data_IF_393931917760
#
_entry.id   IF_393931917760
#
_cell.length_a   1.000
_cell.length_b   1.000
_cell.length_c   1.000
_cell.angle_alpha   90.00
_cell.angle_beta   90.00
_cell.angle_gamma   90.00
#
_symmetry.space_group_name_H-M   'P 1'
#
loop_
_entity.id
_entity.type
_entity.pdbx_description
1 polymer ?
#
# COMPACT_ATOMS: atom_id res chain seq x y z
N UNK A 1 53.65 32.43 67.96
CA UNK A 1 54.79 31.95 66.30
C UNK A 1 54.21 30.47 65.54
N UNK A 2 53.05 31.28 64.51
CA UNK A 2 52.88 30.61 63.40
C UNK A 2 52.27 30.69 62.62
N UNK A 3 52.33 30.83 61.41
CA UNK A 3 52.02 31.35 59.96
C UNK A 3 50.82 30.49 59.54
N UNK A 4 49.59 31.12 59.00
CA UNK A 4 48.78 30.40 58.25
C UNK A 4 48.65 31.52 57.31
N UNK A 5 49.30 30.14 55.99
CA UNK A 5 49.39 30.23 54.71
C UNK A 5 47.84 30.19 54.38
N UNK A 6 47.35 30.99 53.71
CA UNK A 6 45.55 31.00 53.01
C UNK A 6 45.99 30.29 51.44
N UNK A 7 45.07 28.98 51.38
CA UNK A 7 44.89 28.60 49.82
C UNK A 7 43.87 28.61 49.84
N UNK A 8 43.88 29.56 48.28
CA UNK A 8 42.38 30.34 47.64
C UNK A 8 42.29 29.06 46.43
N UNK A 9 41.63 28.32 46.85
CA UNK A 9 41.32 27.21 45.51
C UNK A 9 40.33 28.00 44.30
N UNK A 10 40.97 27.99 43.38
CA UNK A 10 40.12 28.73 42.13
C UNK A 10 39.39 27.74 41.74
N UNK A 11 37.65 27.50 42.04
CA UNK A 11 36.93 26.35 40.80
C UNK A 11 37.07 27.11 39.47
N UNK A 12 37.23 26.43 38.93
CA UNK A 12 36.84 26.44 36.85
C UNK A 12 35.40 25.59 37.26
N UNK A 13 34.62 26.61 36.69
CA UNK A 13 33.25 26.06 36.64
C UNK A 13 33.05 25.94 34.83
N UNK A 14 33.68 24.75 34.63
CA UNK A 14 33.11 24.25 33.38
C UNK A 14 32.12 23.96 32.86
N UNK A 15 31.11 25.33 32.05
CA UNK A 15 29.66 25.01 31.61
C UNK A 15 29.43 23.95 30.23
N UNK A 16 29.41 23.13 30.05
CA UNK A 16 29.23 22.13 29.00
C UNK A 16 28.09 22.57 28.44
N UNK A 17 27.89 23.39 27.47
CA UNK A 17 26.71 23.91 26.83
C UNK A 17 26.74 22.31 25.98
N UNK A 18 25.66 21.95 26.11
CA UNK A 18 24.71 20.91 24.92
C UNK A 18 23.93 21.52 24.11
N UNK A 19 24.66 21.58 22.87
CA UNK A 19 23.73 22.04 21.81
C UNK A 19 23.22 20.61 21.62
N UNK A 20 21.85 20.66 21.76
CA UNK A 20 20.83 20.24 21.44
C UNK A 20 20.54 20.20 19.97
N UNK A 21 20.74 19.97 18.61
CA UNK A 21 20.18 20.13 17.50
C UNK A 21 18.79 19.21 17.65
N UNK A 22 18.47 20.04 17.43
CA UNK A 22 16.89 19.92 17.07
C UNK A 22 17.08 18.96 15.59
N UNK A 23 17.42 17.37 14.92
CA UNK A 23 17.00 17.43 13.86
C UNK A 23 15.29 17.80 13.84
N UNK A 24 14.79 18.83 13.02
CA UNK A 24 13.86 19.25 11.94
C UNK A 24 13.34 18.07 11.19
N UNK A 25 13.20 16.83 11.20
CA UNK A 25 12.40 15.82 10.51
C UNK A 25 11.54 16.95 9.43
N UNK A 26 12.65 17.49 8.68
CA UNK A 26 11.66 17.73 7.37
C UNK A 26 10.38 17.01 6.83
N UNK A 27 8.99 17.06 7.42
CA UNK A 27 7.89 16.22 6.59
C UNK A 27 8.43 16.59 5.14
N UNK A 28 8.62 15.17 4.32
CA UNK A 28 8.57 15.47 3.38
C UNK A 28 7.24 15.43 2.40
N UNK A 29 7.33 16.95 2.08
CA UNK A 29 5.89 17.82 1.01
C UNK A 29 5.87 16.44 0.61
N UNK A 30 4.50 16.02 0.14
CA UNK A 30 4.27 14.72 -1.07
C UNK A 30 3.76 15.57 -1.99
N UNK A 31 3.76 15.28 -2.72
CA UNK A 31 3.51 15.93 -4.49
C UNK A 31 2.41 16.15 -4.22
N UNK A 32 1.50 17.32 -5.34
CA UNK A 32 0.04 17.49 -5.54
C UNK A 32 -0.07 16.73 -6.29
N UNK A 33 -0.09 15.50 -6.74
CA UNK A 33 -0.20 14.46 -7.56
C UNK A 33 -1.12 13.60 -6.62
N UNK A 34 0.05 13.43 -5.65
CA UNK A 34 -0.70 12.11 -4.63
C UNK A 34 -2.11 12.24 -4.15
N UNK A 35 -2.45 13.80 -4.04
CA UNK A 35 -3.94 14.49 -3.42
C UNK A 35 -4.83 14.16 -4.79
N UNK A 36 -4.37 14.18 -5.83
CA UNK A 36 -5.57 14.62 -7.11
C UNK A 36 -5.78 13.17 -7.46
N UNK A 37 -4.54 11.92 -7.47
CA UNK A 37 -4.52 10.97 -7.38
C UNK A 37 -5.73 9.69 -6.75
N UNK A 38 -5.20 10.44 -5.32
CA UNK A 38 -6.53 9.77 -4.57
C UNK A 38 -7.94 9.97 -4.17
N UNK A 39 -8.20 11.67 -4.74
CA UNK A 39 -9.16 12.30 -5.34
C UNK A 39 -10.13 11.60 -6.27
N UNK A 40 -9.47 11.21 -6.96
CA UNK A 40 -9.87 10.59 -8.28
C UNK A 40 -10.22 9.34 -7.90
N UNK A 41 -9.88 8.47 -7.33
CA UNK A 41 -10.33 7.48 -7.01
C UNK A 41 -11.53 7.55 -5.50
N UNK A 42 -11.67 8.46 -5.04
CA UNK A 42 -12.55 8.94 -4.04
C UNK A 42 -12.03 8.91 -2.80
N UNK A 43 -11.03 9.34 -2.33
CA UNK A 43 -10.14 9.01 -0.65
C UNK A 43 -10.96 9.77 -0.04
N UNK A 44 -11.94 11.53 -0.49
CA UNK A 44 -12.81 11.83 0.43
C UNK A 44 -13.79 11.62 1.16
N UNK A 45 -14.13 9.92 0.31
CA UNK A 45 -15.54 9.54 0.38
C UNK A 45 -15.25 7.98 1.22
N UNK A 46 -13.67 7.55 1.35
CA UNK A 46 -13.52 6.30 1.93
C UNK A 46 -13.91 6.10 3.49
N UNK A 47 -14.23 7.10 4.17
CA UNK A 47 -14.11 7.13 5.66
C UNK A 47 -15.80 6.99 5.96
N UNK A 48 -16.74 6.85 4.92
CA UNK A 48 -17.61 6.31 4.76
C UNK A 48 -17.86 4.75 4.65
N UNK A 49 -16.97 3.93 4.41
CA UNK A 49 -16.86 3.07 3.88
C UNK A 49 -16.93 2.03 5.18
N UNK A 50 -17.69 1.12 5.10
CA UNK A 50 -18.22 0.61 6.15
C UNK A 50 -17.27 -1.58 6.03
N UNK A 51 -17.12 -1.56 4.70
CA UNK A 51 -16.57 -2.85 4.23
C UNK A 51 -16.41 -2.75 2.63
N UNK A 52 -15.82 -3.56 2.26
CA UNK A 52 -14.92 -4.10 1.08
C UNK A 52 -15.49 -5.51 1.06
N UNK A 53 -15.84 -6.24 -0.49
CA UNK A 53 -15.52 -7.21 -0.54
C UNK A 53 -15.27 -7.57 -2.06
N UNK A 54 -14.36 -8.38 -2.03
CA UNK A 54 -14.06 -9.05 -3.86
C UNK A 54 -13.17 -9.87 -3.72
N UNK A 55 -13.21 -10.86 -5.16
CA UNK A 55 -12.91 -12.07 -4.92
C UNK A 55 -11.34 -11.23 -5.98
N UNK A 56 -10.41 -11.69 -5.40
CA UNK A 56 -8.87 -11.25 -6.73
C UNK A 56 -8.82 -12.59 -6.89
N UNK A 57 -8.18 -12.37 -8.44
CA UNK A 57 -7.56 -13.62 -9.66
C UNK A 57 -6.35 -13.46 -9.84
N UNK A 58 -5.95 -14.38 -9.69
CA UNK A 58 -4.03 -14.28 -10.36
C UNK A 58 -4.38 -15.47 -11.36
N UNK A 59 -3.49 -15.00 -12.40
CA UNK A 59 -3.20 -16.27 -13.38
C UNK A 59 -2.00 -16.01 -14.27
N UNK A 60 -0.90 -16.95 -13.91
CA UNK A 60 0.44 -16.51 -15.06
C UNK A 60 1.08 -18.05 -15.13
N UNK A 61 1.88 -18.31 -15.80
CA UNK A 61 2.48 -20.05 -16.28
C UNK A 61 2.71 -20.94 -15.14
N UNK A 62 1.77 -21.79 -15.19
CA UNK A 62 1.40 -22.85 -13.53
C UNK A 62 0.65 -22.18 -12.89
N UNK A 63 0.28 -20.75 -12.91
CA UNK A 63 -0.66 -20.84 -11.13
C UNK A 63 -2.01 -19.84 -11.94
N UNK A 64 -2.85 -20.75 -11.21
CA UNK A 64 -4.65 -20.49 -10.93
C UNK A 64 -4.80 -20.03 -10.00
N UNK A 65 -4.80 -18.78 -8.93
CA UNK A 65 -5.53 -18.76 -7.80
C UNK A 65 -7.05 -17.89 -7.87
N UNK A 66 -7.49 -18.13 -6.54
CA UNK A 66 -8.20 -17.08 -6.45
C UNK A 66 -9.11 -17.13 -4.82
N UNK A 67 -8.43 -15.89 -4.52
CA UNK A 67 -8.99 -15.70 -2.82
C UNK A 67 -10.31 -14.81 -2.89
N UNK A 68 -11.33 -14.69 -1.80
CA UNK A 68 -12.46 -13.67 -1.83
C UNK A 68 -11.91 -13.09 -0.15
N UNK A 69 -12.16 -12.08 -0.33
CA UNK A 69 -11.96 -11.10 0.91
C UNK A 69 -13.19 -10.02 1.43
N UNK A 70 -13.72 -9.83 2.48
CA UNK A 70 -14.26 -9.53 3.29
C UNK A 70 -13.48 -8.08 3.54
N UNK A 71 -13.59 -6.91 4.06
CA UNK A 71 -12.81 -6.27 4.85
C UNK A 71 -13.50 -5.02 5.80
N UNK A 72 -13.40 -4.80 7.08
CA UNK A 72 -13.76 -3.96 7.57
C UNK A 72 -12.96 -2.72 7.93
N UNK A 73 -12.57 -2.11 6.82
CA UNK A 73 -11.38 -0.67 6.96
C UNK A 73 -11.59 -0.14 8.35
N UNK A 74 -12.95 -0.25 8.97
CA UNK A 74 -12.95 0.82 10.61
C UNK A 74 -12.79 0.05 11.76
N UNK A 75 -13.21 -1.54 11.67
CA UNK A 75 -12.20 -2.09 12.53
C UNK A 75 -11.06 -2.99 12.29
N UNK A 76 -10.70 -2.94 10.84
CA UNK A 76 -9.53 -3.72 10.97
C UNK A 76 -9.95 -5.64 11.03
N UNK A 77 -11.04 -5.66 10.82
CA UNK A 77 -11.38 -7.07 10.37
C UNK A 77 -11.68 -7.71 8.95
N UNK A 78 -10.79 -8.79 9.54
CA UNK A 78 -10.97 -9.32 7.74
C UNK A 78 -11.46 -10.65 7.76
N UNK A 79 -12.00 -11.13 6.92
CA UNK A 79 -12.76 -12.16 6.71
C UNK A 79 -11.87 -12.98 5.26
N UNK A 80 -10.97 -14.42 5.23
CA UNK A 80 -10.61 -14.90 4.31
C UNK A 80 -12.10 -16.27 3.63
N UNK A 81 -12.09 -16.23 2.03
CA UNK A 81 -12.40 -17.30 1.80
C UNK A 81 -11.60 -17.94 1.02
N UNK A 82 -11.50 -18.80 0.69
CA UNK A 82 -10.44 -19.81 0.00
C UNK A 82 -10.46 -20.98 -0.05
N UNK A 83 -8.71 -21.50 0.13
CA UNK A 83 -8.08 -22.87 0.35
C UNK A 83 -7.30 -23.10 1.29
N UNK A 84 -7.13 -23.69 1.89
CA UNK A 84 -6.07 -24.14 3.11
C UNK A 84 -4.87 -24.72 1.92
N UNK A 85 -3.81 -24.90 2.79
CA UNK A 85 -2.50 -25.39 1.77
C UNK A 85 -2.75 -26.85 1.29
N UNK A 86 -3.61 -28.02 1.68
CA UNK A 86 -4.36 -29.20 1.33
C UNK A 86 -5.46 -28.84 0.50
N UNK A 87 -5.64 -27.70 -0.33
CA UNK A 87 -6.84 -27.44 -0.92
C UNK A 87 -8.32 -27.29 -0.68
N UNK A 88 -8.26 -27.73 0.36
CA UNK A 88 -9.84 -27.69 1.32
C UNK A 88 -10.28 -26.31 2.07
N UNK A 89 -11.64 -26.17 0.95
CA UNK A 89 -12.24 -24.83 1.32
C UNK A 89 -12.05 -24.11 2.71
N UNK A 90 -11.48 -23.24 3.12
CA UNK A 90 -11.71 -22.75 4.42
C UNK A 90 -12.13 -21.04 4.56
N UNK A 91 -12.58 -20.58 5.68
CA UNK A 91 -13.06 -19.23 6.23
C UNK A 91 -12.63 -19.31 7.70
N UNK A 92 -12.08 -18.12 7.18
CA UNK A 92 -11.21 -17.37 8.67
C UNK A 92 -11.50 -16.20 8.55
N UNK A 93 -12.22 -15.82 9.77
CA UNK A 93 -11.88 -14.45 10.25
C UNK A 93 -11.06 -13.76 11.47
N UNK A 94 -10.47 -12.27 11.09
CA UNK A 94 -9.71 -12.29 11.95
C UNK A 94 -9.58 -10.78 12.15
N UNK A 95 -9.17 -10.25 13.71
CA UNK A 95 -8.55 -8.60 13.47
C UNK A 95 -7.26 -8.42 13.43
N UNK A 96 -6.74 -7.52 12.67
CA UNK A 96 -5.60 -7.17 12.17
C UNK A 96 -5.01 -6.55 13.69
N UNK A 97 -5.65 -5.73 14.29
CA UNK A 97 -4.94 -5.34 15.76
C UNK A 97 -4.67 -6.64 16.82
N UNK A 98 -5.34 -8.09 16.55
CA UNK A 98 -4.79 -8.63 17.23
C UNK A 98 -4.09 -9.91 15.79
N UNK A 99 -3.29 -9.69 15.72
CA UNK A 99 -2.13 -10.27 14.75
C UNK A 99 -1.53 -11.10 15.37
N UNK A 100 -0.36 -10.78 16.36
CA UNK A 100 0.80 -11.45 17.09
C UNK A 100 -0.33 -12.42 17.51
N UNK A 101 -1.58 -12.50 18.37
CA UNK A 101 -2.36 -13.27 18.64
C UNK A 101 -2.91 -14.37 18.07
N UNK A 102 -3.16 -14.49 16.74
CA UNK A 102 -3.44 -15.24 15.67
C UNK A 102 -3.00 -16.40 15.03
N UNK A 103 -3.83 -17.86 14.94
CA UNK A 103 -3.05 -18.74 14.59
C UNK A 103 -1.89 -18.56 13.64
N UNK A 104 -0.54 -19.49 13.45
CA UNK A 104 0.61 -19.51 12.23
C UNK A 104 0.05 -18.91 10.83
N UNK A 105 -0.72 -19.70 10.49
CA UNK A 105 -1.58 -19.92 9.08
C UNK A 105 -2.02 -18.53 8.91
N UNK A 106 -2.60 -17.71 9.67
CA UNK A 106 -3.10 -16.45 9.83
C UNK A 106 -1.74 -15.47 9.87
N UNK A 107 -1.29 -15.78 10.40
CA UNK A 107 -0.06 -14.59 10.67
C UNK A 107 0.93 -14.85 9.12
N UNK A 108 0.81 -15.93 8.77
CA UNK A 108 2.16 -16.28 7.61
C UNK A 108 2.00 -16.09 6.35
N UNK A 109 0.30 -16.75 6.55
CA UNK A 109 -0.41 -16.87 4.84
C UNK A 109 -1.34 -16.18 4.59
N UNK A 110 -2.13 -16.25 5.34
CA UNK A 110 -3.44 -15.59 5.29
C UNK A 110 -3.64 -13.77 5.08
N UNK A 111 -2.78 -12.87 6.18
CA UNK A 111 -3.05 -12.00 6.11
C UNK A 111 -1.80 -11.33 5.54
N UNK A 112 -0.82 -11.85 5.01
CA UNK A 112 0.14 -11.34 3.43
C UNK A 112 -0.52 -11.52 2.65
N UNK A 113 -1.44 -12.67 2.92
CA UNK A 113 -2.24 -12.92 1.25
C UNK A 113 -3.17 -11.37 1.22
N UNK A 114 -3.71 -11.27 2.12
CA UNK A 114 -4.46 -10.17 2.32
C UNK A 114 -4.07 -8.93 2.06
N UNK A 115 -3.07 -8.37 2.68
CA UNK A 115 -2.42 -7.39 2.27
C UNK A 115 -2.21 -7.29 0.75
N UNK A 116 -1.44 -8.37 0.33
CA UNK A 116 -0.90 -8.32 -1.07
C UNK A 116 -2.07 -7.65 -1.94
N UNK A 117 -3.37 -8.33 -1.97
CA UNK A 117 -4.28 -8.34 -2.53
C UNK A 117 -5.08 -7.14 -2.59
N UNK A 118 -5.07 -6.55 -1.15
CA UNK A 118 -5.60 -5.34 -1.19
C UNK A 118 -4.60 -4.21 -2.03
N UNK A 119 -3.27 -4.55 -1.92
CA UNK A 119 -2.95 -3.53 -2.68
C UNK A 119 -2.56 -3.34 -3.92
N UNK A 120 -3.20 -4.82 -4.85
CA UNK A 120 -3.76 -4.56 -5.93
C UNK A 120 -4.69 -3.84 -6.31
N UNK A 121 -5.78 -3.62 -5.66
CA UNK A 121 -6.93 -3.54 -5.45
C UNK A 121 -7.19 -1.84 -5.70
N UNK A 122 -6.22 -1.37 -4.47
CA UNK A 122 -6.74 0.12 -3.90
C UNK A 122 -5.38 0.76 -3.54
N UNK A 123 -4.72 0.46 -4.59
CA UNK A 123 -3.21 0.78 -4.61
C UNK A 123 -2.98 2.78 -4.56
N UNK A 124 -3.83 3.17 -5.57
CA UNK A 124 -4.07 4.83 -5.57
C UNK A 124 -4.32 5.12 -4.43
N UNK A 125 -5.41 4.34 -3.03
CA UNK A 125 -5.17 4.93 -1.87
C UNK A 125 -4.41 5.01 -0.84
N UNK A 126 -3.10 3.56 -1.12
CA UNK A 126 -1.68 3.44 -0.49
C UNK A 126 -1.13 4.56 -0.95
N UNK A 127 -0.92 4.72 -2.14
CA UNK A 127 -0.44 6.14 -2.48
C UNK A 127 -0.35 6.87 -1.27
N UNK A 128 -1.82 7.43 -1.18
CA UNK A 128 -2.11 8.55 -0.25
C UNK A 128 -1.76 8.38 1.07
N UNK A 129 -1.79 7.09 1.88
CA UNK A 129 -2.05 6.70 3.36
C UNK A 129 -0.63 6.85 3.57
N UNK A 130 0.59 5.84 2.86
CA UNK A 130 1.49 5.37 2.83
C UNK A 130 2.63 6.28 3.21
N UNK A 131 2.28 7.11 4.07
CA UNK A 131 3.47 8.71 4.36
C UNK A 131 5.16 8.02 4.72
N UNK A 132 5.50 7.01 4.75
CA UNK A 132 7.02 6.21 4.74
C UNK A 132 7.28 5.89 3.44
N UNK A 133 6.22 6.04 2.57
CA UNK A 133 7.14 6.25 0.89
C UNK A 133 7.35 7.34 0.80
N UNK A 134 8.61 7.31 -0.45
CA UNK A 134 8.77 8.24 -1.25
C UNK A 134 7.94 8.65 -2.52
N UNK A 135 7.26 9.57 -2.44
CA UNK A 135 6.63 9.50 -3.91
C UNK A 135 7.24 11.09 -4.88
N UNK A 136 7.28 11.05 -5.88
CA UNK A 136 8.14 11.45 -7.02
C UNK A 136 7.08 11.58 -8.39
N UNK A 137 6.53 12.64 -8.94
CA UNK A 137 6.62 13.25 -9.84
C UNK A 137 7.50 13.39 -10.88
N UNK A 138 7.42 12.74 -12.08
CA UNK A 138 8.56 12.51 -13.22
C UNK A 138 7.99 12.77 -14.55
N UNK A 139 6.68 13.65 -14.03
CA UNK A 139 6.32 14.87 -15.29
C UNK A 139 5.92 13.42 -16.71
N UNK A 140 5.48 13.77 -17.53
CA UNK A 140 5.11 13.61 -18.63
C UNK A 140 5.96 12.34 -19.27
N UNK A 141 6.05 11.17 -19.53
CA UNK A 141 6.74 10.15 -20.08
C UNK A 141 5.94 8.77 -20.74
N UNK A 142 6.77 7.91 -21.66
CA UNK A 142 6.11 7.06 -22.56
C UNK A 142 5.32 6.09 -21.45
N UNK A 143 4.43 5.81 -22.38
CA UNK A 143 3.96 4.24 -21.42
C UNK A 143 4.38 3.37 -21.97
N UNK A 144 4.65 2.37 -20.93
CA UNK A 144 5.52 0.90 -21.02
C UNK A 144 5.15 0.03 -21.66
N UNK A 145 3.64 -0.30 -22.28
CA UNK A 145 2.91 -1.35 -23.09
C UNK A 145 2.55 -0.46 -24.07
N UNK A 146 1.91 0.45 -24.09
CA UNK A 146 0.98 1.10 -24.82
C UNK A 146 1.97 2.83 -26.07
N UNK A 147 1.16 2.80 -26.62
CA UNK A 147 1.60 4.11 -27.26
C UNK A 147 0.38 5.26 -27.10
N UNK A 148 1.83 6.10 -26.52
CA UNK A 148 1.33 7.39 -25.64
C UNK A 148 2.72 7.74 -24.73
N UNK A 149 1.62 8.68 -23.96
CA UNK A 149 2.57 9.44 -22.74
C UNK A 149 1.40 9.38 -21.97
N UNK A 150 2.00 9.60 -21.04
CA UNK A 150 1.05 9.94 -19.45
C UNK A 150 2.02 10.56 -18.76
N UNK A 151 1.43 10.78 -17.23
CA UNK A 151 2.25 11.50 -16.41
C UNK A 151 2.83 10.81 -15.54
N UNK A 152 4.30 10.13 -15.49
CA UNK A 152 4.66 9.18 -14.66
C UNK A 152 4.64 9.86 -13.06
N UNK A 153 3.93 8.74 -12.27
CA UNK A 153 4.71 8.89 -10.60
C UNK A 153 5.43 7.75 -10.31
N UNK A 154 6.13 7.84 -9.37
CA UNK A 154 6.89 6.98 -8.93
C UNK A 154 6.88 6.83 -7.09
N UNK A 155 6.61 5.20 -6.56
CA UNK A 155 6.22 5.17 -5.63
C UNK A 155 7.37 4.52 -5.04
N UNK A 156 8.31 4.86 -4.13
CA UNK A 156 9.48 4.02 -3.72
C UNK A 156 9.05 3.47 -2.12
N UNK A 157 9.27 2.47 -1.38
CA UNK A 157 9.04 1.79 -0.33
C UNK A 157 10.35 1.36 0.53
N UNK A 158 10.92 2.09 1.51
CA UNK A 158 11.89 1.90 2.33
C UNK A 158 12.24 0.62 2.76
N UNK A 159 13.17 -0.13 2.40
CA UNK A 159 13.82 -1.39 2.73
C UNK A 159 13.66 -2.03 3.83
N UNK A 160 13.48 -1.32 4.91
CA UNK A 160 13.18 -2.11 6.30
C UNK A 160 11.97 -2.33 7.18
N UNK A 161 11.07 -1.41 6.52
CA UNK A 161 9.96 -1.40 7.32
C UNK A 161 8.64 -1.46 6.30
N UNK A 162 7.70 -2.17 7.10
CA UNK A 162 5.78 -2.23 6.35
C UNK A 162 6.10 -3.35 5.27
N UNK A 163 5.07 -3.61 4.75
CA UNK A 163 4.54 -4.94 4.52
C UNK A 163 4.97 -5.05 3.20
N UNK A 164 5.96 -3.49 2.21
CA UNK A 164 6.90 -4.53 0.79
C UNK A 164 7.87 -3.40 0.79
N UNK A 165 8.83 -4.13 2.19
CA UNK A 165 9.70 -3.30 1.94
C UNK A 165 11.01 -3.86 0.77
N UNK A 166 11.24 -2.08 -0.01
CA UNK A 166 12.21 -1.74 -1.10
C UNK A 166 11.25 -2.02 -2.06
N UNK A 167 10.05 -2.29 -1.64
CA UNK A 167 9.26 -2.14 -3.49
C UNK A 167 9.13 -0.72 -4.08
N UNK A 168 9.31 -0.67 -5.33
CA UNK A 168 9.06 0.16 -6.51
C UNK A 168 7.61 -0.08 -7.26
N UNK A 169 6.76 0.90 -7.07
CA UNK A 169 5.99 1.26 -7.87
C UNK A 169 6.10 2.27 -9.07
N UNK A 170 5.33 2.39 -10.19
CA UNK A 170 5.73 3.38 -11.39
C UNK A 170 4.07 3.10 -11.75
N UNK A 171 3.72 4.59 -11.77
CA UNK A 171 2.08 4.29 -11.96
C UNK A 171 2.48 5.50 -13.74
N UNK A 172 1.26 5.50 -14.38
CA UNK A 172 1.14 6.59 -15.47
C UNK A 172 -0.65 6.85 -15.74
N UNK A 173 -0.59 7.79 -15.05
CA UNK A 173 -1.58 8.34 -14.90
C UNK A 173 -1.85 9.67 -16.12
N UNK A 174 -3.33 8.91 -16.54
CA UNK A 174 -4.32 9.67 -17.70
C UNK A 174 -4.55 11.36 -17.90
N UNK A 175 -4.95 11.86 -18.42
CA UNK A 175 -5.49 12.99 -18.00
C UNK A 175 -6.71 13.50 -17.30
N UNK A 176 -7.39 12.35 -17.25
CA UNK A 176 -8.48 12.04 -16.26
C UNK A 176 -7.79 11.65 -14.32
N UNK A 177 -6.77 11.71 -14.53
CA UNK A 177 -5.84 11.41 -13.27
C UNK A 177 -6.06 10.10 -12.87
N UNK A 178 -6.44 9.13 -13.71
CA UNK A 178 -6.76 7.19 -14.02
C UNK A 178 -5.54 7.09 -14.19
N UNK A 179 -5.34 5.91 -13.13
CA UNK A 179 -4.02 5.11 -13.73
C UNK A 179 -4.12 4.50 -14.91
N UNK A 180 -3.79 4.45 -16.30
CA UNK A 180 -3.22 3.70 -17.35
C UNK A 180 -2.96 2.63 -17.29
N UNK A 181 -1.08 2.62 -17.04
CA UNK A 181 -0.17 1.27 -17.07
C UNK A 181 -0.06 1.42 -15.62
N UNK A 182 1.18 0.36 -15.90
CA UNK A 182 1.95 0.53 -14.20
C UNK A 182 3.08 -0.19 -14.67
N UNK A 183 4.08 -0.14 -13.63
CA UNK A 183 5.46 -1.02 -13.35
C UNK A 183 4.78 -1.36 -12.05
N UNK A 184 5.82 -2.27 -11.72
CA UNK A 184 6.05 -3.21 -9.79
C UNK A 184 7.10 -3.54 -10.15
N UNK A 185 8.22 -3.29 -9.41
CA UNK A 185 9.32 -3.92 -9.09
C UNK A 185 9.75 -4.15 -7.92
N UNK A 186 9.77 -5.97 -7.22
CA UNK A 186 9.89 -6.06 -6.58
C UNK A 186 11.35 -6.16 -5.60
N UNK A 187 11.22 -5.55 -4.34
CA UNK A 187 12.22 -5.08 -3.93
C UNK A 187 12.75 -5.81 -2.13
N UNK A 188 13.44 -5.67 -1.50
CA UNK A 188 14.40 -5.82 -0.55
C UNK A 188 14.60 -7.28 -0.46
N UNK A 189 14.59 -8.14 0.33
CA UNK A 189 15.36 -9.38 0.32
C UNK A 189 14.91 -10.47 -0.34
N UNK A 190 13.86 -9.78 -0.83
CA UNK A 190 12.70 -11.09 -1.78
C UNK A 190 13.77 -11.37 -3.48
N UNK A 191 13.26 -12.28 -3.91
CA UNK A 191 13.61 -12.42 -5.48
C UNK A 191 12.98 -11.62 -6.20
N UNK A 192 13.92 -10.78 -6.97
CA UNK A 192 13.75 -9.88 -7.47
C UNK A 192 12.16 -10.08 -8.30
N UNK A 193 11.66 -9.14 -8.92
CA UNK A 193 10.16 -9.61 -9.85
C UNK A 193 10.23 -7.92 -10.32
N UNK A 194 9.64 -8.34 -12.05
CA UNK A 194 8.91 -7.11 -12.59
C UNK A 194 7.87 -7.46 -13.03
N UNK A 195 6.67 -6.65 -12.69
CA UNK A 195 5.51 -6.90 -13.45
C UNK A 195 5.35 -5.48 -14.06
N UNK A 196 4.67 -5.60 -15.79
CA UNK A 196 4.23 -4.39 -16.19
C UNK A 196 2.82 -4.92 -16.80
N UNK A 197 1.49 -3.99 -16.45
CA UNK A 197 0.60 -4.57 -17.20
C UNK A 197 0.05 -3.00 -17.16
N UNK A 198 -1.88 -3.05 -17.46
CA UNK A 198 -2.80 -2.07 -17.58
C UNK A 198 -3.05 -2.16 -16.09
N UNK A 199 -3.93 -0.87 -15.96
CA UNK A 199 -4.53 -0.58 -14.97
C UNK A 199 -6.19 -0.05 -15.59
N UNK A 200 -6.73 -1.04 -15.56
CA UNK A 200 -7.87 -0.82 -16.62
C UNK A 200 -8.98 -1.48 -15.66
N UNK A 201 -10.32 -1.38 -16.71
CA UNK A 201 -11.41 -2.12 -16.43
C UNK A 201 -12.30 -1.23 -15.10
N UNK A 202 -12.43 0.00 -15.24
CA UNK A 202 -12.76 1.07 -14.06
C UNK A 202 -14.08 0.68 -14.08
N UNK A 203 -14.86 0.45 -12.61
CA UNK A 203 -16.11 0.12 -12.22
C UNK A 203 -16.22 1.15 -10.89
N UNK A 204 -17.32 1.89 -10.87
CA UNK A 204 -17.83 2.43 -9.48
C UNK A 204 -18.42 1.24 -8.66
N UNK A 205 -17.74 1.53 -7.39
CA UNK A 205 -18.37 0.62 -6.38
C UNK A 205 -18.93 1.70 -5.14
N UNK A 206 -20.16 2.49 -5.38
CA UNK A 206 -20.29 3.33 -4.40
C UNK A 206 -19.61 4.65 -4.57
N UNK A 207 -19.02 5.45 -3.53
CA UNK A 207 -18.38 6.42 -3.95
C UNK A 207 -17.02 6.28 -4.27
N UNK A 208 -16.46 4.84 -4.52
CA UNK A 208 -14.98 4.38 -4.95
C UNK A 208 -14.75 4.09 -6.23
N UNK A 209 -13.66 4.53 -7.16
CA UNK A 209 -13.22 4.36 -8.57
C UNK A 209 -12.66 2.92 -8.08
N UNK A 210 -12.59 1.51 -9.08
CA UNK A 210 -11.98 0.75 -8.57
C UNK A 210 -11.56 0.17 -9.87
N UNK A 211 -10.22 -0.76 -10.21
CA UNK A 211 -9.73 -1.24 -11.45
C UNK A 211 -9.94 -2.67 -10.69
N UNK A 212 -10.55 -2.97 -12.05
CA UNK A 212 -10.68 -4.69 -11.80
C UNK A 212 -10.06 -5.61 -12.95
N UNK A 213 -9.20 -5.12 -13.76
CA UNK A 213 -8.41 -5.59 -14.80
C UNK A 213 -6.90 -5.42 -14.83
N UNK A 214 -6.24 -6.07 -14.68
CA UNK A 214 -4.74 -6.02 -15.40
C UNK A 214 -3.81 -6.97 -15.53
N UNK A 215 -3.85 -6.41 -17.23
CA UNK A 215 -3.12 -7.49 -18.30
C UNK A 215 -1.40 -7.27 -18.48
N UNK A 216 -0.91 -7.79 -18.83
CA UNK A 216 0.42 -7.57 -19.05
C UNK A 216 1.26 -8.75 -19.06
N UNK A 217 2.72 -8.25 -18.22
CA UNK A 217 3.68 -9.46 -18.16
C UNK A 217 4.56 -9.37 -16.88
N UNK A 218 4.91 -10.41 -16.08
CA UNK A 218 5.39 -10.55 -14.92
C UNK A 218 6.61 -11.33 -15.50
N UNK A 219 8.16 -11.20 -15.33
CA UNK A 219 9.22 -11.29 -15.57
C UNK A 219 9.00 -11.62 -16.94
N UNK A 220 8.71 -10.73 -18.09
CA UNK A 220 8.49 -11.37 -19.47
C UNK A 220 7.44 -12.20 -19.93
N UNK A 221 6.91 -13.30 -18.75
CA UNK A 221 5.54 -14.25 -19.05
C UNK A 221 4.53 -13.52 -19.23
N UNK A 222 2.98 -14.20 -19.66
CA UNK A 222 2.07 -13.31 -19.75
C UNK A 222 1.62 -13.24 -18.38
N UNK A 223 0.91 -12.48 -17.84
CA UNK A 223 0.04 -12.24 -16.80
C UNK A 223 -1.05 -11.36 -16.50
N UNK A 224 -1.96 -12.16 -16.03
CA UNK A 224 -3.27 -11.49 -15.25
C UNK A 224 -3.92 -11.22 -14.26
N UNK A 225 -4.39 -10.33 -14.04
CA UNK A 225 -4.80 -10.15 -12.48
C UNK A 225 -5.77 -9.52 -12.19
N UNK A 226 -7.14 -9.77 -11.76
CA UNK A 226 -8.37 -9.46 -12.09
C UNK A 226 -9.26 -9.32 -10.98
N UNK A 227 -10.21 -8.80 -10.73
CA UNK A 227 -11.29 -8.26 -9.49
C UNK A 227 -13.32 -9.04 -9.83
N UNK A 228 -13.31 -9.64 -9.36
CA UNK A 228 -14.70 -10.12 -9.53
C UNK A 228 -15.65 -9.96 -8.19
N UNK A 229 -17.12 -9.75 -8.20
CA UNK A 229 -17.61 -9.88 -6.48
C UNK A 229 -17.28 -8.29 -6.21
N UNK A 230 -16.61 -7.50 -6.76
CA UNK A 230 -16.50 -6.36 -6.05
C UNK A 230 -17.79 -5.47 -5.55
N UNK A 231 -17.94 -5.06 -4.52
CA UNK A 231 -18.63 -4.41 -3.42
C UNK A 231 -18.53 -3.61 -2.57
N UNK A 232 -18.81 -2.37 -2.41
CA UNK A 232 -18.67 -1.50 -0.77
C UNK A 232 -20.35 -1.76 0.18
N UNK A 233 -19.76 -1.45 0.93
CA UNK A 233 -21.13 -1.19 2.42
C UNK A 233 -20.59 0.22 2.93
N UNK A 234 -21.85 0.86 2.69
CA UNK A 234 -21.87 2.50 3.66
C UNK A 234 -22.19 2.65 4.85
N UNK A 235 -21.72 2.88 5.80
CA UNK A 235 -21.74 3.10 7.35
C UNK A 235 -23.04 3.09 7.28
N UNK A 236 -24.19 1.97 7.87
CA UNK A 236 -25.54 2.62 8.04
C UNK A 236 -26.38 2.26 7.11
N UNK A 237 -25.71 1.67 5.96
CA UNK A 237 -26.60 1.58 4.95
C UNK A 237 -27.01 -0.32 5.02
N UNK A 238 -26.60 -0.60 5.76
CA UNK A 238 -27.21 -2.45 6.00
C UNK A 238 -27.13 -3.04 4.31
N UNK A 239 -26.71 -3.08 3.07
CA UNK A 239 -26.42 -3.29 1.57
C UNK A 239 -25.51 -3.03 1.05
N UNK A 240 -25.13 -3.72 0.74
CA UNK A 240 -24.06 -4.11 -0.28
C UNK A 240 -24.14 -3.52 -1.67
N UNK A 241 -23.63 -2.92 -2.14
CA UNK A 241 -23.54 -1.96 -3.29
C UNK A 241 -22.46 -2.71 -4.42
N UNK A 242 -22.96 -3.62 -5.38
CA UNK A 242 -22.03 -3.71 -6.20
C UNK A 242 -20.99 -2.95 -7.20
N UNK A 243 -19.65 -3.04 -7.97
CA UNK A 243 -19.48 -2.22 -8.66
C UNK A 243 -20.01 -2.08 -10.23
N UNK A 244 -20.45 -1.22 -10.32
CA UNK A 244 -21.11 -0.97 -12.04
C UNK A 244 -19.90 -0.34 -13.01
#
# INVERSE_FOLDING_TARGET
MTNSRCNTALRLLLVFGVLVLAATSLAQTRPPIVEKLAKTYGIDSFGQIEGIRYTWHAQFPGVDLSRTWTWEPKTGQVTYEGKDKDGKPVKVTYLRSQLSSQPAEVRENIDPGFTNDNYWLIFPFHVYWDTGATVTDEGTQKLPLGKGSAEKVVVKYPSDVGYTPGDTWTLYLGTDGRVEEFRYDRGGTKKPSVVIATWAGYKKAGPLLISTEHRGTADGKPFHLWFTNVAVKLVGSGTWMDAQ
#
